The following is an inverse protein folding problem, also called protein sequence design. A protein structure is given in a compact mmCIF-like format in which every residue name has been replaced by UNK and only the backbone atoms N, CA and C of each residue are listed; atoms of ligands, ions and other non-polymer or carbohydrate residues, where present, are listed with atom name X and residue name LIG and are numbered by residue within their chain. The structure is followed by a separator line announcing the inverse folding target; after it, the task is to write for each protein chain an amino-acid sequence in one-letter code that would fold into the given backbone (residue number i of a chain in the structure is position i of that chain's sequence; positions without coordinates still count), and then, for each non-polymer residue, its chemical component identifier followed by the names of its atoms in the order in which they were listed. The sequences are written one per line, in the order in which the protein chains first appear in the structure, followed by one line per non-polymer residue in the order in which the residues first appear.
data_IF_970059893305
#
_entry.id   IF_970059893305
#
_cell.length_a   1.000
_cell.length_b   1.000
_cell.length_c   1.000
_cell.angle_alpha   90.00
_cell.angle_beta   90.00
_cell.angle_gamma   90.00
#
_symmetry.space_group_name_H-M   'P 1'
#
loop_
_entity.id
_entity.type
_entity.pdbx_description
1 polymer ?
#
# COMPACT_ATOMS: atom_id res chain seq x y z
N UNK A 1 0.61 23.42 9.10
CA UNK A 1 0.75 24.42 8.05
C UNK A 1 -0.83 24.01 7.76
N UNK A 2 -1.34 25.09 6.89
CA UNK A 2 -1.97 24.97 6.13
C UNK A 2 -2.41 25.01 4.17
N UNK A 3 -2.55 23.93 3.99
CA UNK A 3 -2.37 23.60 2.78
C UNK A 3 -3.10 25.01 1.42
N UNK A 4 -2.21 25.22 0.47
CA UNK A 4 -2.75 25.86 -0.01
C UNK A 4 -4.45 25.60 -1.10
N UNK A 5 -4.34 23.97 -1.38
CA UNK A 5 -5.40 23.66 -1.80
C UNK A 5 -6.43 23.42 -0.30
N UNK A 6 -7.67 23.44 -0.27
CA UNK A 6 -8.43 23.09 0.90
C UNK A 6 -9.20 21.82 1.23
N UNK A 7 -8.94 21.43 2.36
CA UNK A 7 -9.83 19.55 2.21
C UNK A 7 -11.07 19.42 1.62
N UNK A 8 -11.92 20.50 1.71
CA UNK A 8 -12.92 20.55 0.84
C UNK A 8 -13.04 20.31 -0.45
N UNK A 9 -12.15 21.05 -1.13
CA UNK A 9 -12.26 20.79 -2.74
C UNK A 9 -11.74 19.78 -3.57
N UNK A 10 -12.84 18.92 -3.04
CA UNK A 10 -12.87 17.71 -3.71
C UNK A 10 -12.22 17.24 -5.39
N UNK A 11 -12.77 18.40 -6.07
CA UNK A 11 -12.57 18.15 -7.43
C UNK A 11 -11.22 18.36 -7.77
N UNK A 12 -10.75 19.19 -7.36
CA UNK A 12 -9.33 20.12 -6.88
C UNK A 12 -8.31 18.76 -6.66
N UNK A 13 -8.56 17.75 -5.49
CA UNK A 13 -7.75 17.23 -4.64
C UNK A 13 -7.97 15.59 -5.76
N UNK A 14 -9.39 15.58 -6.39
CA UNK A 14 -9.23 14.59 -7.42
C UNK A 14 -7.88 14.91 -9.07
N UNK A 15 -7.92 16.19 -9.30
CA UNK A 15 -7.01 16.50 -9.99
C UNK A 15 -6.11 16.11 -9.33
N UNK A 16 -5.48 16.81 -8.46
CA UNK A 16 -3.77 16.29 -8.14
C UNK A 16 -3.89 14.69 -7.94
N UNK A 17 -4.33 13.96 -7.62
CA UNK A 17 -4.18 12.32 -7.22
C UNK A 17 -4.10 11.64 -8.35
N UNK A 18 -4.82 11.92 -9.50
CA UNK A 18 -5.44 11.11 -10.78
C UNK A 18 -4.22 11.77 -11.52
N UNK A 19 -3.75 12.96 -11.39
CA UNK A 19 -2.83 13.80 -12.39
C UNK A 19 -1.60 13.50 -12.13
N UNK A 20 -1.39 13.07 -10.62
CA UNK A 20 -0.06 11.99 -10.02
C UNK A 20 0.52 10.97 -11.01
N UNK A 21 -0.87 10.26 -10.91
CA UNK A 21 -1.09 8.32 -11.14
C UNK A 21 -0.77 8.85 -12.44
N UNK A 22 -1.61 9.83 -13.09
CA UNK A 22 -1.53 9.48 -15.00
C UNK A 22 0.14 10.07 -15.42
N UNK A 23 0.72 10.90 -14.50
CA UNK A 23 2.50 11.20 -14.68
C UNK A 23 2.89 10.58 -14.46
N UNK A 24 2.56 9.50 -13.15
CA UNK A 24 3.50 8.24 -12.94
C UNK A 24 3.44 7.54 -14.10
N UNK A 25 2.21 6.77 -14.60
CA UNK A 25 2.39 5.83 -15.71
C UNK A 25 2.61 6.50 -17.14
N UNK A 26 2.51 7.45 -17.34
CA UNK A 26 3.21 7.88 -18.49
C UNK A 26 4.52 8.26 -18.83
N UNK A 27 4.96 8.62 -17.31
CA UNK A 27 6.37 8.28 -17.26
C UNK A 27 7.86 7.24 -17.25
N UNK A 28 6.19 6.13 -17.01
CA UNK A 28 6.93 4.90 -17.20
C UNK A 28 7.22 4.21 -18.78
N UNK A 29 5.95 5.06 -19.19
CA UNK A 29 5.77 4.52 -20.74
C UNK A 29 6.55 4.92 -21.67
N UNK A 30 6.90 6.64 -21.54
CA UNK A 30 7.73 7.31 -21.62
C UNK A 30 9.32 6.87 -21.71
N UNK A 31 9.43 6.26 -20.44
CA UNK A 31 10.78 6.18 -19.58
C UNK A 31 11.47 7.11 -19.28
N UNK A 32 10.45 8.32 -18.97
CA UNK A 32 11.28 9.82 -18.66
C UNK A 32 12.53 9.44 -17.81
N UNK A 33 12.18 8.28 -16.67
CA UNK A 33 13.31 8.63 -15.70
C UNK A 33 13.75 7.08 -15.48
N UNK A 34 14.15 6.75 -17.11
CA UNK A 34 14.38 5.42 -17.29
C UNK A 34 14.31 4.42 -17.09
N UNK A 35 14.67 3.32 -15.98
CA UNK A 35 13.62 2.24 -15.09
C UNK A 35 13.08 2.15 -13.74
N UNK A 36 12.78 3.87 -13.36
CA UNK A 36 11.87 3.68 -12.43
C UNK A 36 9.91 3.66 -12.88
N UNK A 37 9.96 2.69 -12.00
CA UNK A 37 8.42 2.39 -11.96
C UNK A 37 7.34 3.77 -12.14
N UNK A 38 6.36 3.84 -12.78
CA UNK A 38 5.14 5.00 -12.37
C UNK A 38 4.75 5.04 -11.31
N UNK A 39 4.67 3.83 -10.41
CA UNK A 39 4.42 3.88 -9.09
C UNK A 39 5.43 5.11 -7.73
N UNK A 40 6.40 4.48 -8.45
CA UNK A 40 6.95 5.72 -7.97
C UNK A 40 7.54 7.17 -7.91
N UNK A 41 7.13 7.45 -9.36
CA UNK A 41 6.91 9.07 -9.81
C UNK A 41 5.63 9.46 -9.33
N UNK A 42 4.48 8.49 -8.57
CA UNK A 42 3.44 8.92 -8.12
C UNK A 42 3.44 8.98 -6.75
N UNK A 43 4.22 8.76 -6.08
CA UNK A 43 4.64 8.42 -4.85
C UNK A 43 5.46 10.18 -4.69
N UNK A 44 6.56 10.19 -5.17
CA UNK A 44 7.15 11.23 -5.38
C UNK A 44 6.41 12.45 -5.54
N UNK A 45 5.90 12.36 -6.45
CA UNK A 45 5.10 13.45 -6.68
C UNK A 45 4.07 14.10 -5.89
N UNK A 46 3.45 13.45 -5.16
CA UNK A 46 2.56 13.34 -3.80
C UNK A 46 3.34 13.71 -2.99
N UNK A 47 4.61 13.43 -2.71
CA UNK A 47 5.26 13.18 -1.58
C UNK A 47 5.86 15.06 -1.47
N UNK A 48 6.19 15.08 -2.74
CA UNK A 48 6.54 16.54 -2.57
C UNK A 48 5.12 17.77 -3.19
N UNK A 49 4.64 17.69 -3.33
CA UNK A 49 3.16 18.12 -3.30
C UNK A 49 2.90 18.26 -1.89
N UNK A 50 2.48 17.04 -1.47
CA UNK A 50 2.36 17.35 0.24
C UNK A 50 3.50 18.25 1.36
N UNK A 51 4.60 18.01 1.00
CA UNK A 51 5.61 18.76 1.67
C UNK A 51 6.05 20.23 1.27
N UNK A 52 5.58 20.64 0.21
CA UNK A 52 5.42 21.76 -0.48
C UNK A 52 4.05 22.45 0.23
N UNK A 53 3.30 21.80 1.37
CA UNK A 53 2.12 22.75 1.14
C UNK A 53 0.77 22.55 0.41
N UNK A 54 1.20 22.08 -0.93
CA UNK A 54 0.05 22.77 -2.42
C UNK A 54 -1.15 21.61 -1.63
N UNK A 55 -1.09 20.41 -1.27
CA UNK A 55 -2.27 19.50 -0.47
C UNK A 55 -2.73 18.79 0.74
N UNK A 56 -3.44 18.99 1.34
CA UNK A 56 -3.80 18.58 2.75
C UNK A 56 -3.15 17.42 2.96
N UNK A 57 -1.83 17.32 4.10
CA UNK A 57 -1.20 15.95 4.50
C UNK A 57 -2.29 15.40 5.16
N UNK A 58 -2.35 13.74 4.56
CA UNK A 58 -3.10 12.70 5.22
C UNK A 58 -3.06 12.43 6.81
N UNK A 59 -2.01 12.68 7.28
CA UNK A 59 -1.45 12.56 8.32
C UNK A 59 -2.04 13.80 9.58
N UNK A 60 -2.32 14.62 9.11
CA UNK A 60 -2.93 15.39 10.01
C UNK A 60 -3.90 15.10 10.70
N UNK A 61 -4.10 14.82 12.16
CA UNK A 61 -5.39 14.43 13.03
C UNK A 61 -6.33 15.59 12.59
N UNK A 62 -5.88 16.65 12.49
CA UNK A 62 -7.15 17.88 12.87
C UNK A 62 -7.80 17.79 11.13
N UNK A 63 -7.40 17.01 10.23
CA UNK A 63 -7.96 17.66 8.81
C UNK A 63 -8.46 16.50 8.19
N UNK A 64 -9.48 15.98 8.30
CA UNK A 64 -10.22 15.24 7.61
C UNK A 64 -10.46 15.17 5.75
N UNK A 65 -10.16 14.56 4.84
CA UNK A 65 -9.68 15.01 3.38
C UNK A 65 -10.90 13.95 3.30
N UNK A 66 -12.24 13.66 2.39
CA UNK A 66 -13.23 13.19 1.97
C UNK A 66 -12.29 11.98 0.99
N UNK A 67 -11.79 12.94 0.10
CA UNK A 67 -11.30 12.31 -1.30
C UNK A 67 -10.07 11.05 -0.65
N UNK A 68 -9.66 11.33 0.32
CA UNK A 68 -8.55 10.30 0.30
C UNK A 68 -9.41 9.14 0.80
N UNK A 69 -10.28 9.61 2.23
CA UNK A 69 -11.02 8.51 2.61
C UNK A 69 -12.21 7.71 1.56
N UNK A 70 -12.29 8.20 0.81
CA UNK A 70 -13.09 7.75 -0.53
C UNK A 70 -11.89 6.98 -1.17
N UNK A 71 -11.13 7.22 -1.67
CA UNK A 71 -9.56 6.11 -2.49
C UNK A 71 -9.74 5.21 -1.30
N UNK A 72 -9.36 5.29 0.06
CA UNK A 72 -9.33 4.02 0.39
C UNK A 72 -10.36 3.09 0.94
N UNK A 73 -11.59 3.66 1.24
CA UNK A 73 -12.89 2.75 1.74
C UNK A 73 -13.14 2.73 0.17
N UNK A 74 -13.22 2.75 -0.96
CA UNK A 74 -14.20 2.03 -2.26
C UNK A 74 -13.26 2.00 -3.20
N UNK A 75 -12.21 2.69 -3.47
CA UNK A 75 -11.85 2.49 -4.81
C UNK A 75 -10.49 1.21 -4.78
N UNK A 76 -9.78 1.52 -3.63
CA UNK A 76 -8.88 -0.05 -3.18
C UNK A 76 -9.35 -1.12 -3.34
N UNK A 77 -10.60 -1.43 -2.26
CA UNK A 77 -11.52 -2.58 -2.08
C UNK A 77 -11.99 -3.12 -3.81
N UNK A 78 -12.35 -2.48 -4.45
CA UNK A 78 -12.76 -2.31 -5.68
C UNK A 78 -11.69 -2.70 -7.09
N UNK A 79 -10.35 -2.26 -6.77
CA UNK A 79 -9.18 -2.41 -7.32
C UNK A 79 -8.71 -3.81 -7.58
N UNK A 80 -8.67 -4.18 -6.28
CA UNK A 80 -8.33 -6.02 -5.46
C UNK A 80 -8.88 -6.67 -6.80
N UNK A 81 -10.09 -7.51 -7.09
CA UNK A 81 -10.80 -8.22 -7.63
C UNK A 81 -10.51 -7.76 -9.43
N UNK A 82 -10.76 -6.43 -9.56
CA UNK A 82 -10.44 -6.00 -10.71
C UNK A 82 -8.58 -6.35 -11.53
N UNK A 83 -7.68 -5.98 -10.59
CA UNK A 83 -6.60 -6.66 -10.50
C UNK A 83 -6.52 -8.77 -10.88
N UNK A 84 -7.00 -8.94 -10.28
CA UNK A 84 -7.05 -10.89 -9.46
C UNK A 84 -7.84 -11.00 -11.21
N UNK A 85 -8.84 -10.32 -11.90
CA UNK A 85 -9.23 -11.07 -13.10
C UNK A 85 -8.63 -10.42 -14.14
N UNK A 86 -7.32 -10.05 -14.18
CA UNK A 86 -6.11 -9.75 -15.00
C UNK A 86 -5.20 -11.09 -14.80
N UNK A 87 -5.41 -11.75 -13.69
CA UNK A 87 -4.49 -12.89 -13.08
C UNK A 87 -5.12 -13.96 -13.47
N UNK A 88 -3.79 -15.26 -13.83
CA UNK A 88 -4.32 -16.56 -13.32
C UNK A 88 -4.52 -16.79 -11.96
N UNK A 89 -5.42 -16.84 -11.02
CA UNK A 89 -5.96 -17.60 -9.93
C UNK A 89 -5.35 -18.76 -9.44
N UNK A 90 -5.27 -19.88 -10.61
CA UNK A 90 -4.87 -21.32 -10.40
C UNK A 90 -2.75 -21.10 -10.09
N UNK A 91 -2.80 -19.96 -10.48
CA UNK A 91 -1.10 -20.09 -11.22
C UNK A 91 -0.69 -18.93 -9.72
N UNK A 92 -1.64 -18.44 -9.40
CA UNK A 92 -1.53 -17.46 -7.99
C UNK A 92 -1.51 -18.45 -6.86
N UNK A 93 -2.36 -19.31 -6.96
CA UNK A 93 -3.10 -19.90 -5.61
C UNK A 93 -1.30 -21.02 -5.51
N UNK A 94 -1.25 -21.42 -6.65
CA UNK A 94 0.32 -22.48 -6.96
C UNK A 94 1.45 -22.43 -6.30
N UNK A 95 1.32 -20.52 -6.57
CA UNK A 95 2.52 -19.85 -6.25
C UNK A 95 2.97 -19.52 -5.13
N UNK A 96 1.47 -19.04 -4.70
CA UNK A 96 1.41 -18.20 -2.61
C UNK A 96 1.96 -19.16 -2.14
N UNK A 97 2.14 -20.43 -2.20
CA UNK A 97 3.08 -21.44 -0.96
C UNK A 97 4.42 -20.55 -0.76
N UNK A 98 4.79 -20.52 -2.08
CA UNK A 98 6.21 -19.40 -2.26
C UNK A 98 6.92 -18.56 -1.31
N UNK A 99 5.43 -17.59 -1.67
CA UNK A 99 5.64 -16.17 -1.58
C UNK A 99 5.19 -16.36 -0.13
N UNK A 100 4.08 -16.84 0.35
CA UNK A 100 3.88 -17.08 1.92
C UNK A 100 5.07 -17.55 2.64
N UNK A 101 5.58 -18.65 2.65
CA UNK A 101 7.05 -18.24 3.26
C UNK A 101 8.07 -17.21 3.14
N UNK A 102 8.71 -16.31 1.80
CA UNK A 102 8.80 -15.28 1.99
C UNK A 102 8.25 -14.11 2.96
N UNK A 103 7.10 -13.67 2.44
CA UNK A 103 6.28 -13.00 3.27
C UNK A 103 6.57 -13.40 5.13
N UNK A 104 6.53 -14.44 4.93
CA UNK A 104 7.07 -15.00 6.92
C UNK A 104 8.47 -14.73 7.05
N UNK A 105 9.07 -14.95 6.05
CA UNK A 105 10.79 -14.21 6.49
C UNK A 105 11.05 -13.38 6.37
N UNK A 106 10.27 -12.21 5.68
CA UNK A 106 10.36 -10.79 5.85
C UNK A 106 9.56 -10.17 7.10
N UNK A 107 8.74 -10.92 7.95
CA UNK A 107 7.61 -10.32 8.82
C UNK A 107 8.87 -10.80 10.41
N UNK A 108 8.98 -11.77 10.16
CA UNK A 108 10.10 -12.58 11.18
C UNK A 108 11.36 -11.20 11.10
N UNK A 109 11.88 -10.71 9.83
CA UNK A 109 13.26 -9.75 9.76
C UNK A 109 12.72 -8.23 10.22
N UNK A 110 10.91 -8.19 10.19
CA UNK A 110 10.95 -7.04 10.89
C UNK A 110 10.64 -6.99 12.49
N UNK A 111 10.11 -8.03 12.85
CA UNK A 111 9.68 -8.32 14.44
C UNK A 111 11.35 -8.13 14.50
N UNK A 112 12.48 -9.00 14.01
CA UNK A 112 13.84 -9.05 14.84
C UNK A 112 14.23 -7.49 14.82
N UNK A 113 14.08 -6.91 13.72
CA UNK A 113 14.48 -5.09 13.56
C UNK A 113 13.82 -4.22 14.88
N UNK A 114 12.67 -4.63 14.82
CA UNK A 114 11.85 -3.65 16.06
C UNK A 114 12.63 -3.81 16.92
N UNK A 115 12.44 -5.56 17.22
CA UNK A 115 13.58 -5.56 18.82
C UNK A 115 15.10 -4.91 18.83
N UNK A 116 15.47 -5.02 17.76
CA UNK A 116 16.82 -4.66 18.46
C UNK A 116 16.70 -2.80 18.14
N UNK A 117 15.29 -1.95 17.27
CA UNK A 117 15.36 -0.50 17.18
C UNK A 117 14.90 -0.60 19.01
N UNK A 118 14.23 -1.50 19.13
CA UNK A 118 13.57 -0.67 20.98
C UNK A 118 14.81 -1.40 21.58
N UNK A 119 15.91 -2.07 21.48
CA UNK A 119 16.67 -2.63 22.73
C UNK A 119 18.11 -1.25 22.67
N UNK A 120 17.51 -0.67 21.38
CA UNK A 120 19.06 0.69 21.27
C UNK A 120 18.65 1.94 21.45
N UNK A 121 16.80 1.77 21.51
CA UNK A 121 16.29 3.53 21.23
C UNK A 121 15.80 3.55 22.64
N UNK A 122 15.23 3.53 23.00
CA UNK A 122 14.35 4.18 24.53
C UNK A 122 13.92 5.66 24.22
N UNK A 123 12.65 5.43 24.12
CA UNK A 123 11.69 6.46 23.67
C UNK A 123 10.93 6.32 25.19
N UNK A 124 11.23 6.12 26.55
CA UNK A 124 10.67 6.18 27.19
C UNK A 124 9.18 4.89 27.48
N UNK A 125 8.36 4.78 28.25
CA UNK A 125 7.52 3.30 28.83
C UNK A 125 6.92 3.24 27.94
N UNK A 126 6.36 3.75 26.61
CA UNK A 126 5.74 3.38 25.03
C UNK A 126 6.61 3.05 24.47
N UNK A 127 7.93 2.71 24.63
CA UNK A 127 8.98 2.48 23.20
C UNK A 127 8.78 0.77 23.03
N UNK A 128 8.38 -0.15 23.85
CA UNK A 128 7.33 -1.43 23.05
C UNK A 128 6.38 -1.14 23.05
N UNK A 129 5.39 -0.35 23.13
CA UNK A 129 3.60 -0.44 22.11
C UNK A 129 4.30 0.22 20.79
N UNK A 130 5.24 1.58 20.82
CA UNK A 130 5.28 2.14 19.74
C UNK A 130 6.35 1.42 18.98
N UNK A 131 7.06 0.60 18.95
CA UNK A 131 8.01 -0.66 18.31
C UNK A 131 6.76 -1.83 17.76
N UNK A 132 5.48 -1.85 18.75
CA UNK A 132 4.78 -2.94 18.11
C UNK A 132 3.74 -2.25 16.94
N UNK A 133 3.38 -1.67 17.13
CA UNK A 133 2.12 -0.75 15.95
C UNK A 133 3.06 -0.24 14.66
N UNK A 134 4.29 0.07 14.87
CA UNK A 134 5.32 0.14 13.61
C UNK A 134 5.14 -1.27 13.11
N UNK A 135 5.75 -2.26 13.75
CA UNK A 135 6.04 -3.52 13.20
C UNK A 135 4.81 -4.12 12.52
N UNK A 136 3.59 -3.70 13.28
CA UNK A 136 2.33 -4.03 12.35
C UNK A 136 2.11 -3.52 11.41
N UNK A 137 2.43 -2.62 11.03
CA UNK A 137 2.54 -1.80 9.68
C UNK A 137 3.12 -2.19 8.79
N UNK A 138 4.68 -2.30 8.72
CA UNK A 138 5.25 -2.65 8.34
C UNK A 138 5.06 -4.61 7.25
N UNK A 139 4.09 -5.05 8.76
CA UNK A 139 3.98 -6.23 8.25
C UNK A 139 2.00 -6.18 7.01
N UNK A 140 1.53 -5.60 7.93
CA UNK A 140 0.50 -5.17 6.99
C UNK A 140 -0.44 -3.82 7.12
N UNK A 141 -0.03 -2.86 6.92
CA UNK A 141 0.07 -1.99 6.38
C UNK A 141 -0.62 -0.91 7.45
N UNK A 142 -1.21 0.40 7.17
CA UNK A 142 -2.09 1.00 8.10
C UNK A 142 -3.27 0.62 8.86
N UNK A 143 -4.34 -0.69 7.94
CA UNK A 143 -5.10 -1.04 9.19
C UNK A 143 -4.38 -1.54 10.08
N UNK A 144 -3.26 -2.63 9.91
CA UNK A 144 -2.39 -3.30 10.79
C UNK A 144 -2.06 -2.28 12.17
N UNK A 145 -1.69 -0.98 11.65
CA UNK A 145 -1.03 -0.17 12.75
C UNK A 145 -2.76 0.11 13.80
N UNK A 146 -3.60 0.44 13.03
CA UNK A 146 -5.12 0.98 14.29
C UNK A 146 -5.22 -0.10 15.22
N UNK A 147 -5.47 -1.78 14.18
CA UNK A 147 -5.97 -2.35 14.75
C UNK A 147 -5.03 -2.60 16.26
N UNK A 148 -3.38 -2.76 15.86
CA UNK A 148 -2.66 -3.10 16.93
C UNK A 148 -2.53 -1.91 18.18
N UNK A 149 -2.44 -0.77 17.74
CA UNK A 149 -2.58 0.38 18.14
C UNK A 149 -3.73 0.27 19.53
N UNK A 150 -5.03 -0.20 18.83
CA UNK A 150 -6.14 -0.61 19.63
C UNK A 150 -6.03 -1.39 21.04
N UNK A 151 -5.41 -2.77 20.21
CA UNK A 151 -5.57 -3.87 21.28
C UNK A 151 -4.38 -3.35 22.45
N UNK A 152 -3.00 -2.37 21.90
CA UNK A 152 -1.73 -2.24 22.58
C UNK A 152 -2.81 -1.28 23.92
N UNK A 153 -3.74 -0.50 23.64
CA UNK A 153 -4.43 0.54 24.21
C UNK A 153 -3.38 2.09 23.68
N UNK A 154 -2.46 2.23 22.76
CA UNK A 154 -1.67 2.98 21.94
C UNK A 154 -2.42 4.38 21.46
N UNK A 155 -3.70 3.53 21.10
CA UNK A 155 -4.66 4.71 20.47
C UNK A 155 -4.69 6.13 21.22
N UNK A 156 -4.51 5.56 22.86
CA UNK A 156 -5.29 7.03 23.51
C UNK A 156 -3.78 7.58 24.18
N UNK A 157 -2.27 7.39 23.14
CA UNK A 157 -1.13 7.80 23.94
C UNK A 157 -0.94 8.99 22.94
N UNK A 158 -0.27 9.87 23.78
CA UNK A 158 0.13 11.20 23.35
C UNK A 158 1.41 10.80 22.03
N UNK A 159 1.90 9.88 22.27
CA UNK A 159 2.93 9.43 21.22
C UNK A 159 1.78 9.26 20.03
N UNK A 160 1.11 8.67 19.81
CA UNK A 160 -0.19 8.24 18.70
C UNK A 160 0.25 8.55 17.45
N UNK A 161 -0.66 10.10 17.47
CA UNK A 161 -0.88 10.94 16.51
C UNK A 161 1.14 11.25 15.46
N UNK A 162 2.12 11.47 16.30
CA UNK A 162 3.58 11.77 15.96
C UNK A 162 4.11 10.08 15.88
N UNK A 163 3.41 8.94 16.28
CA UNK A 163 4.20 7.81 15.43
C UNK A 163 3.61 7.57 14.41
N UNK A 164 1.84 8.05 13.95
CA UNK A 164 1.50 7.54 12.72
C UNK A 164 2.65 8.48 11.50
N UNK A 165 2.91 10.18 11.80
CA UNK A 165 3.38 10.80 11.43
C UNK A 165 4.30 10.40 10.58
N UNK A 166 5.19 9.82 11.80
CA UNK A 166 7.19 9.27 11.60
C UNK A 166 6.44 8.22 10.21
N UNK A 167 5.57 7.31 11.00
CA UNK A 167 5.58 5.85 10.18
C UNK A 167 5.16 6.50 8.68
N UNK A 168 4.20 7.15 8.45
CA UNK A 168 3.87 7.48 6.86
C UNK A 168 4.62 8.02 6.30
N UNK A 169 6.26 8.93 6.79
CA UNK A 169 6.74 9.25 6.85
C UNK A 169 8.26 8.33 6.16
N UNK A 170 8.19 7.32 7.33
CA UNK A 170 9.71 6.54 6.99
C UNK A 170 9.24 5.30 5.94
N UNK A 171 7.89 5.26 6.23
CA UNK A 171 7.32 3.97 5.39
C UNK A 171 7.64 4.47 3.72
N UNK A 172 7.04 5.93 3.27
CA UNK A 172 7.37 6.11 1.96
C UNK A 172 8.70 6.54 1.32
N UNK A 173 9.52 6.59 2.59
CA UNK A 173 10.93 6.27 2.07
C UNK A 173 11.05 5.12 2.16
N UNK A 174 11.30 4.18 3.29
CA UNK A 174 11.90 2.86 3.13
C UNK A 174 10.99 2.41 1.81
N UNK A 175 9.67 2.39 1.45
CA UNK A 175 9.48 1.85 -0.33
C UNK A 175 10.31 2.90 -0.90
N UNK A 176 10.23 3.71 -1.82
CA UNK A 176 11.01 4.70 -2.20
C UNK A 176 12.62 3.93 -2.36
N UNK A 177 13.20 3.32 -1.15
CA UNK A 177 14.70 2.90 -1.19
C UNK A 177 14.52 1.47 -1.72
N UNK A 178 13.63 0.41 -1.33
CA UNK A 178 13.20 -1.00 -1.57
C UNK A 178 13.03 -0.88 -3.28
N UNK A 179 12.48 0.22 -3.90
CA UNK A 179 12.15 0.06 -5.36
C UNK A 179 13.36 0.72 -6.30
N UNK A 180 13.91 1.55 -5.38
CA UNK A 180 15.14 2.19 -6.06
C UNK A 180 16.23 0.76 -6.17
N UNK A 181 16.37 0.16 -5.24
CA UNK A 181 17.19 -0.84 -4.98
C UNK A 181 17.41 -2.01 -6.42
N UNK A 182 17.08 -2.81 -7.00
CA UNK A 182 17.40 -2.83 -8.55
C UNK A 182 17.90 -2.10 -9.35
N UNK A 183 17.83 -0.69 -8.74
CA UNK A 183 18.55 0.12 -10.04
C UNK A 183 20.03 0.76 -9.18
N UNK A 184 20.26 0.02 -7.96
CA UNK A 184 21.79 0.88 -7.43
C UNK A 184 22.89 -0.82 -8.01
N UNK A 185 23.65 -0.24 -8.66
CA UNK A 185 24.33 -1.27 -9.79
C UNK A 185 24.61 -2.30 -8.68
N UNK A 186 25.34 -1.99 -6.90
CA UNK A 186 25.54 -2.61 -6.43
C UNK A 186 25.41 -3.37 -5.31
N UNK A 187 23.78 -3.21 -5.04
CA UNK A 187 22.76 -4.24 -5.14
C UNK A 187 22.54 -5.12 -5.48
N UNK A 188 22.01 -4.60 -7.16
CA UNK A 188 21.70 -5.68 -8.36
C UNK A 188 22.26 -6.69 -8.35
N UNK A 189 23.38 -7.05 -7.58
CA UNK A 189 24.50 -7.99 -7.87
C UNK A 189 24.54 -9.14 -6.83
N UNK A 190 23.65 -9.07 -5.66
CA UNK A 190 23.01 -9.94 -4.70
C UNK A 190 21.79 -10.27 -5.16
N UNK A 191 20.79 -10.10 -5.64
CA UNK A 191 19.87 -10.54 -6.58
C UNK A 191 20.09 -11.66 -7.67
N UNK A 192 19.50 -12.38 -8.01
CA UNK A 192 19.63 -13.55 -8.77
C UNK A 192 18.61 -12.85 -9.89
N UNK A 193 19.99 -13.10 -11.30
CA UNK A 193 19.35 -12.06 -12.30
C UNK A 193 18.14 -13.20 -12.70
N UNK A 194 17.13 -12.41 -13.53
CA UNK A 194 15.73 -12.66 -13.37
C UNK A 194 16.16 -14.06 -14.19
N UNK A 195 15.88 -15.25 -14.12
CA UNK A 195 15.35 -16.67 -15.02
C UNK A 195 14.74 -15.68 -16.20
N UNK A 196 15.31 -16.66 -17.50
CA UNK A 196 14.69 -16.32 -19.22
C UNK A 196 13.00 -16.72 -18.93
N UNK A 197 12.97 -17.71 -17.77
CA UNK A 197 11.08 -18.37 -17.65
C UNK A 197 10.61 -16.56 -17.25
N UNK A 198 11.07 -16.33 -16.08
CA UNK A 198 10.08 -14.92 -15.63
C UNK A 198 10.02 -13.85 -16.57
N UNK A 199 10.93 -13.71 -17.53
CA UNK A 199 10.82 -12.72 -18.81
C UNK A 199 9.95 -13.56 -19.66
N UNK A 200 9.95 -14.14 -20.15
CA UNK A 200 9.09 -15.05 -20.96
C UNK A 200 7.59 -15.43 -20.57
N UNK A 201 7.35 -15.40 -19.11
CA UNK A 201 5.66 -15.44 -18.37
C UNK A 201 4.86 -13.99 -18.97
N UNK A 202 6.32 -12.65 -19.46
CA UNK A 202 5.55 -11.48 -20.01
C UNK A 202 4.91 -11.79 -21.63
N UNK A 203 5.44 -12.64 -22.46
CA UNK A 203 5.15 -12.76 -23.71
C UNK A 203 5.46 -14.28 -24.27
N UNK A 204 3.92 -15.31 -24.50
CA UNK A 204 3.43 -15.91 -24.81
C UNK A 204 3.71 -17.47 -24.40
N UNK A 205 2.17 -17.43 -23.95
CA UNK A 205 1.59 -18.72 -23.80
C UNK A 205 0.42 -18.64 -22.73
N UNK A 206 -0.81 -17.48 -22.76
CA UNK A 206 -1.82 -17.44 -22.79
C UNK A 206 -2.60 -17.55 -23.61
N UNK A 207 -3.33 -18.58 -24.30
CA UNK A 207 -4.64 -17.89 -25.45
C UNK A 207 -5.26 -17.32 -25.41
N UNK A 208 -4.80 -16.30 -25.37
CA UNK A 208 -5.51 -14.68 -25.06
C UNK A 208 -6.54 -14.84 -26.28
N UNK A 209 -7.62 -15.45 -26.06
CA UNK A 209 -9.06 -14.76 -26.67
C UNK A 209 -8.79 -13.25 -26.27
N UNK A 210 -8.17 -12.07 -27.10
CA UNK A 210 -8.33 -10.87 -26.63
C UNK A 210 -9.98 -10.37 -27.05
N UNK A 211 -10.24 -10.56 -26.26
CA UNK A 211 -11.74 -10.30 -26.20
C UNK A 211 -11.93 -8.96 -26.38
N UNK A 212 -12.50 -8.25 -27.03
CA UNK A 212 -12.58 -6.38 -27.42
C UNK A 212 -12.97 -5.94 -25.96
N UNK A 213 -12.15 -4.94 -25.68
CA UNK A 213 -12.86 -4.32 -24.30
C UNK A 213 -14.09 -3.29 -25.12
N UNK A 214 -14.88 -3.61 -24.61
CA UNK A 214 -16.93 -2.88 -24.81
C UNK A 214 -16.84 -2.78 -23.32
N UNK A 215 -18.10 -1.17 -23.69
CA UNK A 215 -18.41 -0.86 -22.38
C UNK A 215 -18.95 -1.98 -21.87
N UNK A 216 -19.77 -2.84 -22.12
CA UNK A 216 -20.06 -3.70 -20.99
C UNK A 216 -19.79 -4.88 -20.44
N UNK A 217 -18.72 -4.90 -20.95
CA UNK A 217 -17.46 -5.75 -20.14
C UNK A 217 -17.32 -5.15 -19.42
N UNK A 218 -16.62 -3.68 -19.35
CA UNK A 218 -16.09 -2.53 -18.61
C UNK A 218 -17.11 -2.53 -17.30
N UNK A 219 -18.40 -2.01 -17.78
CA UNK A 219 -19.33 -2.74 -16.42
C UNK A 219 -19.65 -3.99 -15.86
N UNK A 220 -19.43 -4.79 -16.16
CA UNK A 220 -20.07 -6.13 -15.39
C UNK A 220 -18.43 -6.35 -14.50
N UNK A 221 -17.27 -6.23 -15.06
CA UNK A 221 -16.07 -6.02 -14.32
C UNK A 221 -16.25 -5.47 -13.32
N UNK A 222 -16.48 -4.11 -13.18
CA UNK A 222 -17.22 -3.59 -12.06
C UNK A 222 -17.82 -3.94 -11.58
N UNK A 223 -19.14 -4.32 -12.03
CA UNK A 223 -20.11 -4.62 -10.76
C UNK A 223 -19.79 -5.73 -10.34
N UNK A 224 -19.16 -6.44 -11.21
CA UNK A 224 -18.63 -8.07 -10.15
C UNK A 224 -18.03 -7.45 -8.74
N UNK A 225 -16.52 -7.08 -9.52
CA UNK A 225 -15.87 -6.33 -8.53
C UNK A 225 -16.12 -5.68 -7.20
N UNK A 226 -16.94 -4.94 -7.26
CA UNK A 226 -18.25 -4.19 -6.50
C UNK A 226 -19.04 -5.13 -5.56
N UNK A 227 -19.26 -6.12 -5.88
CA UNK A 227 -19.89 -7.40 -5.72
C UNK A 227 -19.19 -7.66 -4.46
N UNK A 228 -18.19 -8.36 -5.18
CA UNK A 228 -16.58 -9.11 -4.04
C UNK A 228 -16.88 -8.27 -2.97
N UNK A 229 -16.12 -6.64 -3.17
CA UNK A 229 -15.87 -6.09 -2.16
C UNK A 229 -16.82 -5.66 -0.92
N UNK A 230 -18.55 -5.62 -1.43
CA UNK A 230 -19.58 -5.60 -0.64
C UNK A 230 -19.68 -6.86 -0.01
N UNK A 231 -19.40 -7.81 -0.17
CA UNK A 231 -19.30 -8.78 0.42
C UNK A 231 -18.60 -9.31 1.09
N UNK A 232 -17.39 -9.04 0.90
CA UNK A 232 -16.35 -8.61 1.73
C UNK A 232 -16.61 -8.26 3.03
N UNK A 233 -16.77 -6.87 3.19
CA UNK A 233 -17.46 -5.60 4.28
C UNK A 233 -18.70 -6.45 4.90
N UNK A 234 -19.68 -7.30 4.05
CA UNK A 234 -20.85 -7.94 4.83
C UNK A 234 -20.15 -8.81 5.91
N UNK A 235 -19.25 -9.73 5.33
CA UNK A 235 -19.11 -10.95 5.98
C UNK A 235 -17.86 -11.01 6.72
N UNK A 236 -17.29 -10.10 6.92
CA UNK A 236 -16.37 -9.98 7.99
C UNK A 236 -16.22 -9.34 9.59
N UNK A 237 -17.24 -8.66 9.44
CA UNK A 237 -17.75 -8.18 10.76
C UNK A 237 -18.29 -9.47 11.31
N UNK A 238 -19.20 -10.06 10.97
CA UNK A 238 -19.67 -11.15 12.00
C UNK A 238 -18.43 -12.54 12.16
N UNK A 239 -17.54 -12.57 11.44
CA UNK A 239 -16.44 -13.56 11.52
C UNK A 239 -14.98 -12.74 12.51
N UNK A 240 -15.39 -11.91 12.64
CA UNK A 240 -14.32 -11.01 13.77
C UNK A 240 -15.38 -11.32 15.15
N UNK A 241 -16.61 -10.93 14.96
CA UNK A 241 -17.55 -11.17 16.37
C UNK A 241 -17.47 -12.38 16.96
N UNK A 242 -17.56 -13.61 15.98
CA UNK A 242 -17.42 -14.87 16.19
C UNK A 242 -15.87 -15.50 17.07
N UNK A 243 -14.58 -14.66 16.45
CA UNK A 243 -13.53 -15.10 17.39
C UNK A 243 -13.10 -14.33 18.57
N UNK A 244 -13.87 -13.00 18.48
CA UNK A 244 -13.62 -12.04 19.66
C UNK A 244 -14.19 -12.76 20.85
N UNK A 245 -15.22 -13.15 20.97
CA UNK A 245 -16.22 -13.96 22.40
C UNK A 245 -15.76 -15.12 22.69
N UNK A 246 -14.44 -15.48 21.76
CA UNK A 246 -13.71 -17.09 22.11
C UNK A 246 -12.77 -16.92 23.09
N UNK A 247 -11.72 -15.72 23.26
CA UNK A 247 -11.06 -14.91 24.36
C UNK A 247 -11.52 -14.77 25.29
#
# INVERSE_FOLDING_TARGET
MESLISPDSHVVLFLMVIGAAALGIYSEYKKWFGKLSGILVTMISMSLLSMAGVVPVASNPNIKVDVYEMVFSYFIPISIPMLLFSTNITKIIKESGKLLVAYIIGAIGIVIGCFIAYSFIDLGEDSGNTAGVIAATLIGGSVNFIAAAKILNFSTNPMFTATIAVDNFVSNLYTLFLFLTPSIIFLSRFFVKPKKENLEDKDEKQLEEKFPITMERIAVSLFIAALIAAMGNIIAPPITKSTTNRS
#
